data_IF_869568343173
#
_entry.id   IF_869568343173
#
_cell.length_a   1.000
_cell.length_b   1.000
_cell.length_c   1.000
_cell.angle_alpha   90.00
_cell.angle_beta   90.00
_cell.angle_gamma   90.00
#
_symmetry.space_group_name_H-M   'P 1'
#
loop_
_entity.id
_entity.type
_entity.pdbx_description
1 polymer ?
#
# COMPACT_ATOMS: atom_id res chain seq x y z
N UNK A 1 -10.54 8.57 34.75
CA UNK A 1 -11.02 9.24 33.32
C UNK A 1 -10.12 9.25 32.38
N UNK A 2 -8.55 8.90 32.28
CA UNK A 2 -7.82 8.55 30.81
C UNK A 2 -8.40 6.77 30.16
N UNK A 3 -9.41 6.39 30.59
CA UNK A 3 -9.31 4.83 30.28
C UNK A 3 -10.81 4.86 28.65
N UNK A 4 -11.51 6.10 28.79
CA UNK A 4 -12.63 5.76 27.99
C UNK A 4 -12.18 6.63 26.39
N UNK A 5 -11.04 7.45 26.54
CA UNK A 5 -10.90 8.09 25.53
C UNK A 5 -9.56 6.83 24.24
N UNK A 6 -9.02 6.47 25.56
CA UNK A 6 -8.56 5.10 24.49
C UNK A 6 -9.14 3.99 23.69
N UNK A 7 -10.20 3.57 24.37
CA UNK A 7 -10.81 2.78 23.77
C UNK A 7 -11.79 3.39 22.55
N UNK A 8 -12.55 4.84 22.65
CA UNK A 8 -13.40 5.65 21.60
C UNK A 8 -12.27 5.85 20.11
N UNK A 9 -10.82 5.89 20.31
CA UNK A 9 -9.94 6.02 19.28
C UNK A 9 -9.46 4.73 18.90
N UNK A 10 -9.21 3.62 19.62
CA UNK A 10 -9.15 2.28 18.97
C UNK A 10 -10.84 1.83 18.29
N UNK A 11 -11.85 1.88 18.76
CA UNK A 11 -13.20 1.94 17.91
C UNK A 11 -13.32 2.90 16.88
N UNK A 12 -13.01 3.75 16.25
CA UNK A 12 -13.05 4.46 15.17
C UNK A 12 -11.60 3.79 14.27
N UNK A 13 -10.63 3.88 14.85
CA UNK A 13 -9.30 3.22 13.78
C UNK A 13 -10.12 1.97 13.32
N UNK A 14 -11.00 1.27 14.07
CA UNK A 14 -11.29 -0.25 13.88
C UNK A 14 -12.31 -0.05 12.23
N UNK A 15 -13.35 0.81 12.91
CA UNK A 15 -14.29 0.96 11.40
C UNK A 15 -13.90 1.37 10.23
N UNK A 16 -12.74 1.85 10.32
CA UNK A 16 -12.02 2.56 9.16
C UNK A 16 -11.19 1.84 8.43
N UNK A 17 -10.51 0.38 9.03
CA UNK A 17 -9.80 -0.61 8.59
C UNK A 17 -10.42 -1.72 7.53
N UNK A 18 -11.70 -1.89 7.66
CA UNK A 18 -12.00 -2.49 7.06
C UNK A 18 -11.78 -2.33 5.13
N UNK A 19 -11.74 -1.38 4.82
CA UNK A 19 -11.82 -0.80 3.56
C UNK A 19 -10.19 -1.10 2.61
N UNK A 20 -9.23 -1.18 2.92
CA UNK A 20 -8.14 -0.86 2.72
C UNK A 20 -7.50 -3.26 2.38
N UNK A 21 -8.51 -3.68 3.44
CA UNK A 21 -8.14 -4.72 3.35
C UNK A 21 -9.51 -5.90 2.11
N UNK A 22 -10.63 -5.29 1.93
CA UNK A 22 -11.59 -6.01 1.43
C UNK A 22 -11.50 -4.83 -0.31
N UNK A 23 -10.29 -3.94 -0.56
CA UNK A 23 -10.91 -3.83 -1.85
C UNK A 23 -10.14 -5.14 -3.23
N UNK A 24 -9.57 -5.62 -2.46
CA UNK A 24 -8.88 -6.66 -3.33
C UNK A 24 -10.51 -7.16 -3.96
N UNK A 25 -11.72 -7.30 -3.76
CA UNK A 25 -12.62 -7.32 -4.22
C UNK A 25 -12.80 -7.01 -5.72
N UNK A 26 -12.39 -5.79 -5.85
CA UNK A 26 -12.19 -4.91 -6.62
C UNK A 26 -11.71 -5.16 -8.33
N UNK A 27 -10.41 -6.19 -7.94
CA UNK A 27 -9.58 -6.41 -8.89
C UNK A 27 -10.18 -7.18 -10.24
N UNK A 28 -9.81 -6.34 -11.34
CA UNK A 28 -10.46 -7.19 -12.14
C UNK A 28 -9.80 -8.67 -12.58
N UNK A 29 -8.63 -8.75 -12.30
CA UNK A 29 -7.70 -9.79 -12.49
C UNK A 29 -7.80 -9.66 -13.82
N UNK A 30 -7.95 -9.28 -14.95
CA UNK A 30 -7.69 -9.24 -16.32
C UNK A 30 -6.55 -8.31 -16.63
N UNK A 31 -5.59 -8.81 -17.36
CA UNK A 31 -4.41 -8.01 -18.01
C UNK A 31 -4.81 -6.38 -19.09
N UNK A 32 -4.35 -5.49 -17.94
CA UNK A 32 -4.35 -4.48 -18.98
C UNK A 32 -3.48 -3.70 -18.67
N UNK A 33 -3.11 -2.55 -19.91
CA UNK A 33 -1.89 -1.79 -20.14
C UNK A 33 -1.02 -1.35 -19.34
N UNK A 34 0.57 -1.50 -18.97
CA UNK A 34 1.00 -1.07 -17.53
C UNK A 34 0.79 0.49 -17.47
N UNK A 35 1.25 0.50 -15.85
CA UNK A 35 0.74 1.96 -15.14
C UNK A 35 2.38 2.49 -15.39
N UNK A 36 2.28 3.52 -16.29
CA UNK A 36 3.02 4.56 -16.61
C UNK A 36 2.89 6.28 -16.55
N UNK A 37 3.88 7.10 -16.72
CA UNK A 37 3.87 8.17 -16.43
C UNK A 37 4.46 8.99 -15.79
N UNK A 38 4.87 8.32 -14.31
CA UNK A 38 5.43 8.77 -13.05
C UNK A 38 7.17 8.89 -13.13
N UNK A 39 7.47 8.01 -14.29
CA UNK A 39 8.92 7.42 -13.81
C UNK A 39 9.66 8.67 -13.97
N UNK A 40 9.26 9.84 -15.09
CA UNK A 40 10.01 10.98 -15.37
C UNK A 40 9.75 12.34 -14.86
N UNK A 41 8.64 12.41 -13.51
CA UNK A 41 8.31 13.23 -12.76
C UNK A 41 9.31 13.68 -11.74
N UNK A 42 9.14 15.04 -11.17
CA UNK A 42 10.73 15.28 -10.08
C UNK A 42 9.81 14.68 -9.12
N UNK A 43 11.31 14.37 -8.17
CA UNK A 43 11.21 14.23 -6.36
C UNK A 43 10.75 15.51 -6.00
N UNK A 44 9.52 15.59 -5.01
CA UNK A 44 8.97 16.66 -4.73
C UNK A 44 8.89 16.48 -3.34
N UNK A 45 8.64 17.47 -2.34
CA UNK A 45 7.88 17.40 -1.29
C UNK A 45 6.52 16.49 -1.57
N UNK A 46 6.29 16.08 -0.16
CA UNK A 46 4.60 15.15 0.04
C UNK A 46 3.64 16.72 -0.30
N UNK A 47 3.94 18.03 0.17
CA UNK A 47 2.98 18.87 -0.35
C UNK A 47 2.72 18.90 -1.65
N UNK A 48 3.48 19.22 -2.50
CA UNK A 48 3.46 19.63 -3.73
C UNK A 48 2.98 17.94 -4.66
N UNK A 49 3.60 16.90 -3.78
CA UNK A 49 3.05 15.42 -4.61
C UNK A 49 1.45 15.35 -4.30
N UNK A 50 0.96 15.58 -3.38
CA UNK A 50 -0.25 15.84 -3.10
C UNK A 50 -1.50 16.84 -3.53
N UNK A 51 -0.71 18.18 -3.85
CA UNK A 51 -1.41 19.08 -4.61
C UNK A 51 -2.46 18.92 -5.73
N UNK A 52 -2.32 18.22 -6.75
CA UNK A 52 -2.67 17.79 -7.58
C UNK A 52 -4.23 17.04 -7.61
N UNK A 53 -3.79 16.34 -6.61
CA UNK A 53 -5.17 15.78 -5.72
C UNK A 53 -6.05 16.42 -5.13
N UNK A 54 -5.30 17.60 -4.95
CA UNK A 54 -6.87 18.56 -4.14
C UNK A 54 -8.32 18.53 -4.64
N UNK A 55 -8.39 18.55 -5.72
CA UNK A 55 -9.98 18.44 -6.83
C UNK A 55 -10.30 16.71 -6.37
N UNK A 56 -9.52 15.79 -6.01
CA UNK A 56 -9.81 14.70 -5.65
C UNK A 56 -10.29 14.48 -4.60
N UNK A 57 -9.80 14.60 -3.54
CA UNK A 57 -9.58 14.45 -1.96
C UNK A 57 -8.88 15.88 -1.67
N UNK A 58 -10.38 16.58 -1.11
CA UNK A 58 -10.56 17.85 -0.78
C UNK A 58 -9.56 18.05 0.76
N UNK A 59 -9.48 17.31 1.03
CA UNK A 59 -8.98 17.57 2.93
C UNK A 59 -7.08 16.95 2.20
N UNK A 60 -6.75 16.56 1.48
CA UNK A 60 -5.42 15.43 1.60
C UNK A 60 -4.55 16.49 1.75
N UNK A 61 -4.36 17.94 1.76
CA UNK A 61 -3.51 18.73 2.16
C UNK A 61 -3.20 18.76 3.81
N UNK A 62 -4.28 18.44 4.62
CA UNK A 62 -4.67 18.49 5.70
C UNK A 62 -3.93 17.31 6.78
N UNK A 63 -4.05 15.53 5.58
CA UNK A 63 -3.88 14.33 6.15
C UNK A 63 -1.98 14.56 5.49
N UNK A 64 -1.42 15.33 4.42
CA UNK A 64 -0.44 15.14 4.40
C UNK A 64 0.87 15.94 5.83
N UNK A 65 0.09 16.83 6.14
CA UNK A 65 0.25 18.17 6.92
C UNK A 65 1.07 16.84 8.25
N UNK A 66 -0.07 16.10 8.56
CA UNK A 66 -0.65 15.42 9.70
C UNK A 66 1.22 13.79 9.60
N UNK A 67 0.81 13.46 8.27
CA UNK A 67 1.32 12.69 7.74
C UNK A 67 3.45 12.97 8.47
N UNK A 68 3.23 14.24 7.68
CA UNK A 68 5.18 14.93 8.04
C UNK A 68 5.40 15.11 9.19
N UNK A 69 4.48 15.49 9.56
CA UNK A 69 4.68 15.81 11.47
C UNK A 69 4.62 14.10 12.26
N UNK A 70 4.45 13.06 12.11
CA UNK A 70 4.83 12.28 12.25
C UNK A 70 6.16 11.22 11.80
N UNK A 71 6.25 11.75 10.66
CA UNK A 71 7.18 10.94 10.04
C UNK A 71 8.86 11.89 10.20
N UNK A 72 8.93 13.15 11.58
CA UNK A 72 10.40 13.74 11.60
C UNK A 72 11.72 12.97 11.86
N UNK A 73 11.75 11.81 12.42
CA UNK A 73 12.92 10.99 12.41
C UNK A 73 12.52 9.51 11.42
N UNK A 74 12.72 9.69 10.16
CA UNK A 74 12.16 8.38 9.76
C UNK A 74 13.19 7.17 9.74
N UNK A 75 12.39 6.25 9.97
CA UNK A 75 13.52 4.85 10.04
C UNK A 75 14.26 4.06 8.42
N UNK A 76 14.74 3.43 7.78
CA UNK A 76 15.50 2.68 6.89
C UNK A 76 15.76 4.09 5.52
N UNK A 77 16.78 5.06 6.30
CA UNK A 77 16.96 5.79 5.86
C UNK A 77 16.28 7.23 4.57
N UNK A 78 14.94 6.53 4.89
CA UNK A 78 14.20 7.89 4.21
C UNK A 78 13.93 9.04 4.76
N UNK A 79 13.72 9.87 3.46
CA UNK A 79 13.59 11.10 3.62
C UNK A 79 12.38 11.57 4.44
N UNK A 80 11.77 12.63 5.62
CA UNK A 80 10.64 12.57 5.97
C UNK A 80 9.57 13.12 4.40
N UNK A 81 9.47 13.19 3.73
CA UNK A 81 8.71 12.85 2.58
C UNK A 81 8.10 11.88 2.23
N UNK A 82 9.73 11.09 1.64
CA UNK A 82 9.30 9.32 1.51
C UNK A 82 8.45 8.49 2.34
N UNK A 83 8.66 8.92 4.15
CA UNK A 83 8.39 8.15 4.81
C UNK A 83 6.63 8.74 4.86
N UNK A 84 6.54 10.00 4.74
CA UNK A 84 5.39 10.88 4.99
C UNK A 84 4.40 10.28 3.88
N UNK A 85 4.90 10.12 2.61
CA UNK A 85 4.36 9.48 1.32
C UNK A 85 3.52 7.80 1.55
N UNK A 86 4.37 7.19 2.57
CA UNK A 86 3.69 5.89 3.09
C UNK A 86 2.82 5.95 4.38
N UNK A 87 2.90 7.04 5.43
CA UNK A 87 1.84 6.94 6.40
C UNK A 87 0.65 7.53 5.55
N UNK A 88 0.33 8.69 4.77
CA UNK A 88 -0.73 8.70 4.46
C UNK A 88 -1.38 8.55 3.46
N UNK A 89 -0.73 6.76 2.50
CA UNK A 89 -1.38 5.67 1.86
C UNK A 89 -1.89 5.31 3.08
N UNK A 90 -1.59 4.82 3.94
CA UNK A 90 -1.75 4.16 5.40
C UNK A 90 -2.76 4.88 5.94
N UNK A 91 -2.93 6.31 6.25
CA UNK A 91 -3.77 6.64 7.06
C UNK A 91 -5.50 6.70 6.31
N UNK A 92 -6.23 6.80 7.73
CA UNK A 92 -7.53 6.90 7.24
C UNK A 92 -8.05 7.84 8.00
N UNK A 93 -9.78 8.25 6.78
CA UNK A 93 -9.92 9.65 7.89
C UNK A 93 -11.07 9.02 6.87
N UNK A 94 -12.40 10.19 7.44
CA UNK A 94 -13.79 10.04 7.00
C UNK A 94 -14.49 11.19 6.00
N UNK A 95 -14.43 11.20 5.68
CA UNK A 95 -15.66 9.71 4.53
C UNK A 95 -14.14 8.70 4.33
N UNK A 96 -14.84 7.36 4.63
CA UNK A 96 -13.59 6.41 3.68
C UNK A 96 -13.23 6.09 2.71
N UNK A 97 -13.84 6.49 1.56
CA UNK A 97 -14.35 6.56 0.75
C UNK A 97 -13.28 7.78 -0.81
N UNK A 98 -12.75 8.52 0.67
CA UNK A 98 -12.07 9.74 0.44
C UNK A 98 -10.24 9.93 0.76
N UNK A 99 -10.18 8.27 1.70
CA UNK A 99 -8.93 8.07 1.92
C UNK A 99 -7.86 7.57 0.69
N UNK A 100 -6.73 8.05 0.89
CA UNK A 100 -6.04 8.20 -0.36
C UNK A 100 -5.83 6.82 -0.96
N UNK A 101 -5.48 5.93 -0.29
CA UNK A 101 -5.42 4.43 -0.63
C UNK A 101 -6.55 3.80 -1.47
N UNK A 102 -7.86 4.08 -0.72
CA UNK A 102 -9.01 3.86 -1.68
C UNK A 102 -9.06 4.41 -2.93
N UNK A 103 -8.79 5.85 -3.33
CA UNK A 103 -9.25 6.05 -4.32
C UNK A 103 -7.92 5.83 -5.36
N UNK A 104 -7.22 5.92 -4.59
CA UNK A 104 -5.61 5.36 -5.74
C UNK A 104 -5.80 4.21 -5.96
N UNK A 105 -6.05 3.09 -5.53
CA UNK A 105 -6.23 1.53 -6.01
C UNK A 105 -7.18 1.36 -6.58
N UNK A 106 -8.73 2.42 -6.21
CA UNK A 106 -9.98 2.22 -7.55
C UNK A 106 -9.39 2.57 -8.81
N UNK A 107 -8.46 3.87 -8.92
CA UNK A 107 -8.01 4.68 -9.87
C UNK A 107 -6.90 3.86 -10.45
N UNK A 108 -5.92 2.99 -9.93
CA UNK A 108 -5.34 1.63 -10.96
C UNK A 108 -5.74 0.90 -11.23
N UNK A 109 -6.94 0.17 -10.54
CA UNK A 109 -7.95 -0.51 -10.89
C UNK A 109 -8.57 -0.62 -12.10
N UNK A 110 -8.90 0.68 -13.01
CA UNK A 110 -9.88 1.20 -13.49
C UNK A 110 -9.56 0.89 -14.52
N UNK A 111 -10.23 -0.01 -15.75
CA UNK A 111 -9.86 -0.15 -17.24
C UNK A 111 -9.49 1.08 -18.20
N UNK A 112 -10.10 2.56 -17.67
CA UNK A 112 -9.27 3.41 -18.03
C UNK A 112 -8.34 4.49 -17.34
N UNK A 113 -7.78 4.05 -16.85
CA UNK A 113 -6.72 4.76 -15.52
C UNK A 113 -5.81 5.47 -16.13
N UNK A 114 -5.84 5.57 -17.51
CA UNK A 114 -3.89 6.32 -17.56
C UNK A 114 -4.65 7.73 -17.80
N UNK A 115 -5.70 8.41 -18.39
CA UNK A 115 -6.32 9.92 -17.89
C UNK A 115 -6.34 9.96 -16.41
N UNK A 116 -6.51 8.80 -15.71
CA UNK A 116 -7.08 9.26 -14.35
C UNK A 116 -6.04 9.01 -13.50
N UNK A 117 -4.96 8.89 -13.63
CA UNK A 117 -3.74 8.78 -12.99
C UNK A 117 -2.98 10.01 -13.39
N UNK A 118 -3.13 10.65 -14.22
CA UNK A 118 -2.51 12.19 -14.27
C UNK A 118 -2.31 12.83 -12.93
N UNK A 119 -3.23 13.29 -12.73
CA UNK A 119 -2.96 13.47 -10.79
C UNK A 119 -2.48 13.57 -10.02
N UNK A 120 -2.02 12.25 -10.48
CA UNK A 120 -1.32 11.42 -9.42
C UNK A 120 -0.07 10.95 -9.60
N UNK A 121 0.64 11.35 -10.87
CA UNK A 121 2.10 11.02 -11.28
C UNK A 121 2.74 11.70 -9.90
N UNK A 122 3.04 13.18 -9.39
CA UNK A 122 3.83 13.45 -8.56
C UNK A 122 4.02 12.72 -7.29
N UNK A 123 2.85 12.21 -6.41
CA UNK A 123 2.45 11.56 -5.64
C UNK A 123 2.67 9.93 -5.93
N UNK A 124 2.60 9.44 -6.94
CA UNK A 124 3.38 8.11 -7.10
C UNK A 124 5.12 8.32 -7.60
N UNK A 125 4.98 9.01 -7.77
CA UNK A 125 6.77 9.36 -8.23
C UNK A 125 7.15 9.31 -6.54
N UNK A 126 7.23 9.71 -5.85
CA UNK A 126 7.81 10.23 -4.68
C UNK A 126 7.32 8.93 -4.11
N UNK A 127 5.82 8.14 -3.81
CA UNK A 127 5.63 7.18 -2.93
C UNK A 127 6.23 5.70 -3.53
N UNK A 128 6.62 5.81 -4.91
CA UNK A 128 7.34 4.08 -5.42
C UNK A 128 8.34 4.63 -5.01
N UNK A 129 9.12 5.79 -5.12
CA UNK A 129 10.65 5.76 -4.87
C UNK A 129 10.90 5.35 -3.40
N UNK A 130 9.92 5.98 -2.38
CA UNK A 130 10.13 5.75 -0.60
C UNK A 130 9.97 3.79 -0.62
N UNK A 131 8.95 3.46 -1.55
CA UNK A 131 8.77 2.00 -1.60
C UNK A 131 10.24 1.16 -1.71
N UNK A 132 10.90 1.30 -3.18
CA UNK A 132 11.84 0.83 -3.95
C UNK A 132 13.10 1.01 -3.06
N UNK A 133 13.09 1.86 -2.04
CA UNK A 133 14.49 1.91 -1.33
C UNK A 133 14.20 1.40 -0.29
N UNK A 134 12.73 0.59 0.20
CA UNK A 134 13.04 -0.36 1.59
C UNK A 134 13.44 -1.80 0.97
N UNK A 135 13.96 -2.69 1.76
CA UNK A 135 14.14 -3.78 1.08
C UNK A 135 13.13 -4.74 0.83
N UNK A 136 13.58 -5.93 -0.08
CA UNK A 136 12.79 -6.53 -0.55
C UNK A 136 12.65 -8.18 0.35
N UNK A 137 11.14 -7.92 0.47
CA UNK A 137 11.48 -9.78 1.48
C UNK A 137 10.60 -10.56 0.52
N UNK A 138 10.76 -12.09 1.14
CA UNK A 138 10.65 -13.04 0.62
C UNK A 138 9.74 -13.54 1.50
N UNK A 139 8.81 -13.57 1.52
CA UNK A 139 7.88 -14.36 2.58
C UNK A 139 6.38 -14.83 1.92
N UNK A 140 5.76 -15.13 3.11
CA UNK A 140 4.04 -15.27 2.83
C UNK A 140 3.92 -14.36 3.95
N UNK A 141 2.62 -13.69 2.65
CA UNK A 141 2.00 -12.87 3.25
C UNK A 141 0.32 -13.24 3.21
N UNK A 142 0.10 -12.62 4.07
CA UNK A 142 -1.92 -12.82 3.77
C UNK A 142 -2.68 -11.99 4.73
N UNK A 143 -3.95 -12.05 3.73
CA UNK A 143 -4.77 -10.91 3.23
C UNK A 143 -6.35 -11.66 3.55
N UNK A 144 -7.00 -10.97 4.44
CA UNK A 144 -8.33 -11.64 4.88
C UNK A 144 -9.37 -10.79 4.03
N UNK A 145 -10.75 -11.25 3.76
CA UNK A 145 -11.56 -10.89 2.73
C UNK A 145 -12.90 -11.46 3.47
N UNK A 146 -13.55 -10.34 3.49
CA UNK A 146 -15.62 -10.66 4.57
C UNK A 146 -16.15 -11.56 3.41
N UNK A 147 -15.82 -12.20 1.76
CA UNK A 147 -16.49 -12.69 1.08
C UNK A 147 -16.41 -14.13 0.75
N UNK A 148 -17.06 -14.76 -0.12
CA UNK A 148 -16.53 -15.41 -1.14
C UNK A 148 -15.90 -15.22 -2.45
N UNK A 149 -14.46 -15.79 -2.38
CA UNK A 149 -13.71 -15.13 -3.81
C UNK A 149 -13.31 -16.28 -4.19
N UNK A 150 -13.23 -17.18 -3.94
CA UNK A 150 -13.25 -19.02 -4.30
C UNK A 150 -13.37 -19.23 -5.75
N UNK A 151 -14.70 -18.92 -6.39
CA UNK A 151 -14.78 -18.84 -7.54
C UNK A 151 -14.06 -18.12 -8.68
N UNK A 152 -13.73 -16.76 -8.73
CA UNK A 152 -12.55 -16.00 -9.18
C UNK A 152 -11.34 -16.31 -9.51
N UNK A 153 -10.39 -17.18 -8.65
CA UNK A 153 -9.23 -17.34 -8.67
C UNK A 153 -9.18 -18.94 -8.63
N UNK A 154 -9.11 -19.23 -9.95
CA UNK A 154 -9.22 -20.65 -10.70
C UNK A 154 -7.63 -21.37 -10.34
N UNK A 155 -7.26 -22.28 -9.94
CA UNK A 155 -5.77 -23.00 -10.01
C UNK A 155 -5.48 -23.25 -11.19
N UNK A 156 -3.79 -22.64 -11.16
CA UNK A 156 -3.27 -22.71 -12.73
C UNK A 156 -3.42 -21.63 -13.43
N UNK A 157 -4.42 -20.53 -13.10
CA UNK A 157 -4.46 -19.28 -13.60
C UNK A 157 -3.49 -18.37 -13.07
N UNK A 158 -2.94 -17.61 -14.06
CA UNK A 158 -1.85 -16.29 -13.67
C UNK A 158 -2.86 -15.08 -13.61
N UNK A 159 -3.03 -14.26 -12.61
CA UNK A 159 -3.71 -13.10 -12.66
C UNK A 159 -2.99 -11.63 -12.18
N UNK A 160 -3.22 -10.53 -12.19
CA UNK A 160 -2.32 -9.51 -11.77
C UNK A 160 -3.95 -8.64 -10.73
N UNK A 161 -2.38 -8.49 -9.78
CA UNK A 161 -3.45 -7.33 -8.80
C UNK A 161 -3.16 -6.16 -9.17
N UNK A 162 -3.59 -5.14 -9.37
CA UNK A 162 -3.43 -3.30 -10.25
C UNK A 162 -3.19 -2.78 -8.97
N UNK A 163 -4.02 -2.84 -7.80
CA UNK A 163 -4.25 -2.02 -6.74
C UNK A 163 -2.81 -2.19 -5.78
N UNK A 164 -2.50 -1.68 -4.77
CA UNK A 164 -1.60 -2.15 -4.02
C UNK A 164 -2.07 -2.86 -2.87
N UNK A 165 -1.29 -3.67 -2.44
CA UNK A 165 -2.21 -4.53 -1.65
C UNK A 165 -1.35 -4.74 0.14
N UNK A 166 -2.12 -3.97 0.69
CA UNK A 166 -1.44 -4.23 2.45
C UNK A 166 -2.02 -5.74 2.83
N UNK A 167 -1.21 -6.50 3.53
CA UNK A 167 -0.98 -7.60 3.62
C UNK A 167 -0.42 -7.94 5.26
N UNK A 168 -0.77 -8.62 6.41
CA UNK A 168 0.10 -8.70 7.40
C UNK A 168 1.08 -10.56 7.23
N UNK A 169 2.21 -10.10 7.78
CA UNK A 169 2.86 -11.44 7.86
C UNK A 169 2.38 -12.49 9.04
N UNK A 170 1.61 -11.94 10.12
CA UNK A 170 1.08 -12.51 11.06
C UNK A 170 -0.15 -13.42 11.01
N UNK A 171 -0.50 -14.61 10.51
CA UNK A 171 -1.23 -14.86 10.69
C UNK A 171 -2.77 -15.01 11.11
N UNK A 172 -2.21 -14.75 12.57
CA UNK A 172 -3.01 -14.74 13.55
C UNK A 172 -3.56 -13.73 13.98
N UNK A 173 -3.18 -12.51 13.52
CA UNK A 173 -4.03 -11.38 13.09
C UNK A 173 -5.65 -11.63 12.25
N UNK A 174 -5.28 -12.46 11.59
CA UNK A 174 -6.76 -12.66 10.61
C UNK A 174 -8.02 -13.39 11.57
N UNK A 175 -7.56 -13.73 12.72
CA UNK A 175 -8.27 -14.54 13.62
C UNK A 175 -9.27 -13.27 14.08
N UNK A 176 -9.03 -11.96 14.05
CA UNK A 176 -10.05 -10.46 14.68
C UNK A 176 -10.70 -10.79 13.37
N UNK A 177 -12.22 -10.31 14.10
CA UNK A 177 -13.25 -9.55 13.16
C UNK A 177 -12.66 -8.52 12.78
N UNK A 178 -11.92 -7.51 13.16
CA UNK A 178 -11.31 -6.41 12.35
C UNK A 178 -11.11 -7.04 10.93
N UNK A 179 -10.15 -8.25 10.49
CA UNK A 179 -9.44 -8.54 9.24
C UNK A 179 -10.62 -9.81 8.55
N UNK A 180 -10.37 -10.91 9.50
CA UNK A 180 -11.50 -11.78 8.81
C UNK A 180 -12.31 -12.84 9.66
N UNK A 181 -12.08 -12.79 10.99
CA UNK A 181 -12.86 -13.32 11.83
C UNK A 181 -12.84 -14.96 11.46
N UNK A 182 -13.89 -15.16 12.88
CA UNK A 182 -14.37 -16.71 12.24
C UNK A 182 -15.52 -17.32 11.99
N UNK A 183 -16.13 -16.11 11.49
CA UNK A 183 -17.75 -16.55 10.91
C UNK A 183 -18.17 -15.83 9.70
N UNK A 184 -19.05 -16.19 9.34
CA UNK A 184 -19.49 -15.87 8.08
C UNK A 184 -18.91 -16.30 7.04
N UNK A 185 -18.92 -15.83 5.64
CA UNK A 185 -18.49 -16.67 4.55
C UNK A 185 -17.12 -15.22 4.64
N UNK A 186 -15.94 -16.04 3.95
CA UNK A 186 -14.91 -15.51 4.08
C UNK A 186 -14.01 -16.27 3.09
N UNK A 187 -12.92 -15.40 2.89
CA UNK A 187 -11.65 -15.68 1.98
C UNK A 187 -10.82 -15.56 2.48
N UNK A 188 -9.56 -15.88 2.78
CA UNK A 188 -8.19 -16.40 3.07
C UNK A 188 -7.13 -16.20 1.83
N UNK A 189 -6.22 -15.01 1.32
CA UNK A 189 -5.11 -15.43 0.69
C UNK A 189 -3.78 -15.81 1.41
N UNK A 190 -3.03 -17.03 1.06
CA UNK A 190 -2.11 -17.31 1.47
C UNK A 190 -0.87 -16.76 0.28
N UNK A 191 0.03 -15.78 0.75
CA UNK A 191 0.09 -15.47 -0.69
C UNK A 191 2.24 -15.68 -0.48
N UNK A 192 2.72 -16.29 -1.54
CA UNK A 192 4.41 -16.44 -1.10
C UNK A 192 4.41 -15.15 -2.21
N UNK A 193 5.24 -14.62 -1.79
CA UNK A 193 5.70 -12.63 -1.98
C UNK A 193 7.56 -13.03 -2.14
N UNK A 194 7.88 -12.59 -3.60
CA UNK A 194 9.03 -12.44 -3.59
C UNK A 194 9.76 -10.59 -3.43
N UNK A 195 8.91 -10.10 -3.61
CA UNK A 195 9.56 -8.48 -3.73
C UNK A 195 8.33 -7.84 -2.79
N UNK A 196 7.77 -8.34 -1.13
CA UNK A 196 7.16 -7.71 -0.44
C UNK A 196 7.79 -6.47 0.14
N UNK A 197 7.11 -5.49 0.99
CA UNK A 197 7.54 -4.29 1.77
C UNK A 197 7.16 -4.26 3.03
N UNK A 198 8.22 -4.36 3.92
CA UNK A 198 7.91 -3.57 5.02
C UNK A 198 7.75 -2.52 5.33
N UNK A 199 6.52 -2.12 6.02
CA UNK A 199 5.78 -0.61 5.68
C UNK A 199 5.88 -0.35 7.33
N UNK A 200 5.98 -1.30 8.35
CA UNK A 200 5.32 -1.34 9.73
C UNK A 200 5.78 0.05 10.49
N UNK A 201 7.12 0.44 9.76
CA UNK A 201 7.85 1.47 11.04
C UNK A 201 7.88 2.65 10.33
N UNK A 202 6.50 2.96 9.19
CA UNK A 202 6.50 4.50 8.35
C UNK A 202 4.38 4.54 7.92
N UNK A 203 3.73 3.16 8.32
CA UNK A 203 2.81 2.73 8.28
C UNK A 203 1.92 4.00 9.18
N UNK A 204 0.72 4.15 9.38
CA UNK A 204 -0.10 5.14 10.58
C UNK A 204 -0.32 4.01 11.89
N UNK A 205 -0.86 2.85 11.35
CA UNK A 205 -0.85 1.86 12.91
C UNK A 205 0.52 0.84 12.15
N UNK A 206 0.87 0.55 13.65
CA UNK A 206 2.37 0.05 13.81
C UNK A 206 1.59 -1.64 14.38
N UNK A 207 0.78 -2.23 14.13
CA UNK A 207 0.00 -3.24 15.00
C UNK A 207 -0.09 -4.58 14.27
N UNK A 208 0.91 -4.68 12.92
CA UNK A 208 0.33 -5.70 11.99
C UNK A 208 1.64 -6.15 11.22
N UNK A 209 2.44 -5.96 12.20
CA UNK A 209 3.72 -6.45 10.82
C UNK A 209 3.33 -6.25 9.29
N UNK A 210 2.75 -5.06 9.13
CA UNK A 210 2.82 -5.01 7.85
C UNK A 210 3.18 -4.79 6.82
N UNK A 211 3.08 -5.51 5.81
CA UNK A 211 3.66 -5.60 4.45
C UNK A 211 2.32 -5.00 3.22
N UNK A 212 3.25 -4.04 2.19
CA UNK A 212 2.89 -4.03 1.29
C UNK A 212 3.47 -4.43 -0.04
N UNK A 213 2.31 -5.31 -0.84
CA UNK A 213 2.88 -5.68 -2.16
C UNK A 213 2.12 -4.65 -3.26
N UNK A 214 3.62 -4.45 -4.37
CA UNK A 214 3.46 -3.40 -4.92
C UNK A 214 2.25 -3.62 -6.07
N UNK A 215 2.00 -2.08 -6.30
CA UNK A 215 0.83 -2.23 -7.69
C UNK A 215 1.27 -2.95 -8.95
N UNK A 216 -0.16 -3.50 -9.62
CA UNK A 216 0.19 -4.53 -11.23
C UNK A 216 1.28 -5.49 -10.81
N UNK A 217 1.16 -6.27 -9.31
CA UNK A 217 1.56 -7.62 -9.50
C UNK A 217 1.42 -8.40 -9.98
N UNK A 218 2.04 -9.45 -10.55
CA UNK A 218 1.41 -10.78 -11.12
C UNK A 218 1.35 -11.76 -10.15
N UNK A 219 0.54 -12.33 -10.11
CA UNK A 219 0.39 -13.62 -9.71
C UNK A 219 0.04 -15.19 -10.19
N UNK A 220 0.81 -16.17 -9.47
CA UNK A 220 -0.22 -17.74 -10.32
C UNK A 220 -0.79 -18.04 -9.18
N UNK A 221 -2.17 -18.82 -9.61
CA UNK A 221 -2.92 -19.17 -8.08
C UNK A 221 -2.29 -20.64 -8.26
N UNK A 222 -2.04 -20.95 -7.45
CA UNK A 222 -1.47 -22.28 -6.89
C UNK A 222 -2.18 -23.32 -5.94
N UNK A 223 -3.24 -22.60 -5.46
CA UNK A 223 -4.23 -23.71 -4.74
C UNK A 223 -5.26 -22.93 -4.53
N UNK A 224 -6.39 -23.62 -4.25
CA UNK A 224 -7.94 -23.63 -3.69
C UNK A 224 -8.85 -24.28 -2.78
N UNK A 225 -9.19 -23.97 -1.53
CA UNK A 225 -9.89 -25.24 -0.52
C UNK A 225 -11.04 -24.31 -0.55
N UNK A 226 -11.39 -24.92 -0.33
CA UNK A 226 -13.10 -24.84 0.30
C UNK A 226 -13.60 -25.45 1.66
N UNK A 227 -14.07 -24.71 2.50
CA UNK A 227 -13.85 -25.08 4.29
C UNK A 227 -15.11 -24.58 4.42
N UNK A 228 -16.14 -25.20 3.90
CA UNK A 228 -17.53 -24.06 3.77
C UNK A 228 -18.34 -22.44 4.02
N UNK A 229 -17.54 -21.82 5.00
CA UNK A 229 -17.29 -20.66 5.11
C UNK A 229 -16.51 -20.31 4.90
N UNK A 230 -15.16 -20.44 5.04
CA UNK A 230 -13.86 -20.25 4.92
C UNK A 230 -13.13 -20.50 2.99
N UNK A 231 -12.77 -19.93 2.51
CA UNK A 231 -12.07 -20.30 1.73
C UNK A 231 -10.85 -19.95 1.30
N UNK A 232 -9.75 -20.86 1.23
CA UNK A 232 -8.34 -20.51 1.00
C UNK A 232 -8.18 -20.92 -0.13
N UNK A 233 -7.40 -19.68 -0.68
CA UNK A 233 -6.44 -19.29 -1.84
C UNK A 233 -5.04 -19.16 -1.57
N UNK A 234 -4.28 -19.50 -2.13
CA UNK A 234 -2.98 -20.12 -2.73
C UNK A 234 -2.27 -19.32 -3.94
N UNK A 235 -1.40 -18.55 -3.57
CA UNK A 235 -0.85 -17.41 -4.69
C UNK A 235 0.59 -17.50 -4.28
N UNK A 236 1.15 -17.57 -6.02
CA UNK A 236 2.70 -17.46 -6.15
C UNK A 236 2.59 -16.08 -6.86
N UNK A 237 3.82 -15.01 -6.42
CA UNK A 237 4.26 -14.18 -7.15
C UNK A 237 5.04 -14.33 -8.35
N UNK A 238 4.61 -14.41 -9.49
CA UNK A 238 5.56 -14.29 -10.46
C UNK A 238 6.15 -13.26 -11.25
N UNK A 239 7.06 -13.07 -12.16
CA UNK A 239 7.47 -12.32 -13.09
C UNK A 239 7.06 -12.22 -14.30
N UNK A 240 6.17 -11.27 -14.58
CA UNK A 240 5.63 -10.91 -16.15
C UNK A 240 6.99 -10.75 -17.18
N UNK A 241 6.60 -11.20 -18.68
CA UNK A 241 7.87 -10.91 -19.46
C UNK A 241 7.92 -9.76 -19.59
N UNK A 242 7.63 -8.32 -18.91
CA UNK A 242 7.88 -7.29 -19.20
C UNK A 242 7.39 -6.31 -17.81
N UNK A 243 7.74 -4.92 -17.76
CA UNK A 243 7.07 -4.85 -16.55
C UNK A 243 5.98 -3.92 -16.37
N UNK A 244 4.77 -4.58 -15.42
CA UNK A 244 3.48 -4.08 -15.83
C UNK A 244 3.38 -2.74 -14.88
N UNK A 245 4.30 -2.33 -13.94
CA UNK A 245 4.56 -0.99 -13.49
C UNK A 245 5.90 -0.64 -13.84
N UNK A 246 6.10 0.97 -14.41
CA UNK A 246 7.05 1.67 -14.68
C UNK A 246 8.21 1.75 -13.94
N UNK A 247 9.28 0.97 -14.42
CA UNK A 247 10.53 1.14 -13.44
C UNK A 247 11.11 2.93 -13.49
N UNK A 248 11.21 3.00 -12.17
CA UNK A 248 11.57 4.46 -12.17
C UNK A 248 12.94 4.28 -11.21
N UNK A 249 13.82 5.62 -11.79
CA UNK A 249 15.01 5.34 -11.02
C UNK A 249 14.97 5.60 -9.36
N UNK A 250 15.65 4.91 -8.50
CA UNK A 250 15.91 5.01 -7.25
C UNK A 250 16.72 6.14 -6.73
N UNK A 251 16.01 7.56 -6.67
CA UNK A 251 17.21 8.35 -6.13
C UNK A 251 17.24 8.26 -4.38
N UNK A 252 18.49 8.18 -3.66
CA UNK A 252 18.32 8.14 -2.16
C UNK A 252 18.68 9.48 -2.03
N UNK A 253 18.65 9.58 -0.60
CA UNK A 253 18.93 10.83 0.00
C UNK A 253 20.52 11.64 -0.30
N UNK A 254 20.75 12.42 -1.31
CA UNK A 254 21.62 13.08 -1.59
C UNK A 254 22.66 12.73 0.00
N UNK A 255 23.91 11.70 -0.18
CA UNK A 255 24.76 12.30 0.93
C UNK A 255 25.05 14.06 1.30
N UNK A 256 24.95 14.30 2.50
CA UNK A 256 25.12 15.70 2.62
C UNK A 256 26.82 15.73 2.10
N UNK A 257 26.97 16.76 1.03
CA UNK A 257 28.31 17.34 0.75
C UNK A 257 28.34 17.75 2.18
N UNK A 258 29.47 16.73 2.51
CA UNK A 258 29.73 18.15 3.88
C UNK A 258 31.17 19.12 3.03
N UNK A 259 30.61 19.87 3.05
CA UNK A 259 31.34 21.25 2.15
C UNK A 259 32.84 21.06 3.59
N UNK A 260 33.84 20.60 2.58
CA UNK A 260 35.33 21.47 3.38
C UNK A 260 35.64 22.82 3.19
N UNK A 261 34.76 22.63 4.51
CA UNK A 261 35.36 25.05 4.79
C UNK A 261 35.80 24.68 6.11
N UNK A 262 37.10 24.96 5.80
CA UNK A 262 37.41 25.70 7.22
C UNK A 262 39.36 25.26 7.83
N UNK A 263 40.30 25.93 6.51
CA UNK A 263 41.07 26.65 6.52
C UNK A 263 40.64 27.92 7.92
N UNK A 264 41.72 27.81 9.08
CA UNK A 264 42.04 28.85 9.78
C UNK A 264 43.27 28.36 10.35
N UNK A 265 44.21 29.56 9.99
CA UNK A 265 45.65 29.02 10.71
C UNK A 265 45.27 29.35 12.12
N UNK A 266 46.42 28.56 12.54
CA UNK A 266 47.24 29.92 13.34
C UNK A 266 48.69 28.50 13.64
#
# INVERSE_FOLDING_TARGET
>A
MATAGRRGEKEEAIIQRRLCMNDVVQESLALLAPIEGYSKMPLVSLEQAVEPLVPILPDVLRHAYVAKQNCKKPADNLTQDESASIMIYTMEWDPPEECLYVVLNNTLRAKNRQKKLQPWYLYLRLFLNALFRLPLLSITAYRGVKLNLGHRYIEGETIVWWGFSSCTTSISVLESDLFLGKTGTRTMFAIHCKSARDISKHSWSSIEDEVLLMAATQFKVTGSLNQGNLHIIQLEETMPPFSLLQPAPIVGALPIHLNPSGEFGR
#
